data_IF_470086003110
#
_entry.id   IF_470086003110
#
_cell.length_a   1.000
_cell.length_b   1.000
_cell.length_c   1.000
_cell.angle_alpha   90.00
_cell.angle_beta   90.00
_cell.angle_gamma   90.00
#
_symmetry.space_group_name_H-M   'P 1'
#
loop_
_entity.id
_entity.type
_entity.pdbx_description
1 polymer ?
#
# COMPACT_ATOMS: atom_id res chain seq x y z
N UNK A 1 8.41 20.17 0.31
CA UNK A 1 8.46 18.95 0.37
C UNK A 1 9.69 18.38 0.72
N UNK A 2 9.17 18.16 2.06
CA UNK A 2 11.23 17.55 2.89
C UNK A 2 12.11 16.91 2.18
N UNK A 3 13.60 16.78 1.90
CA UNK A 3 14.63 16.03 1.50
C UNK A 3 13.90 14.53 1.52
N UNK A 4 14.32 13.77 0.17
CA UNK A 4 14.40 12.46 0.44
C UNK A 4 15.70 11.97 0.92
N UNK A 5 15.86 11.04 1.59
CA UNK A 5 17.09 10.81 2.40
C UNK A 5 17.50 9.36 1.67
N UNK A 6 18.48 8.89 1.15
CA UNK A 6 19.09 7.27 0.73
C UNK A 6 19.29 6.84 1.97
N UNK A 7 18.48 6.05 2.46
CA UNK A 7 18.64 4.80 3.50
C UNK A 7 17.99 3.59 2.93
N UNK A 8 18.77 2.44 4.35
CA UNK A 8 18.60 1.14 3.97
C UNK A 8 17.15 1.04 4.45
N UNK A 9 16.32 0.24 4.02
CA UNK A 9 14.91 0.14 4.41
C UNK A 9 14.24 -1.36 4.56
N UNK A 10 13.64 -1.66 5.71
CA UNK A 10 13.32 -2.83 5.33
C UNK A 10 11.96 -3.16 5.07
N UNK A 11 12.24 -4.28 3.98
CA UNK A 11 10.55 -4.71 3.35
C UNK A 11 10.48 -5.77 3.44
N UNK A 12 9.16 -6.10 3.78
CA UNK A 12 8.77 -7.24 4.06
C UNK A 12 8.96 -8.36 2.95
N UNK A 13 9.43 -9.56 3.68
CA UNK A 13 10.02 -10.89 2.38
C UNK A 13 9.43 -12.05 3.07
N UNK A 14 8.51 -12.62 2.92
CA UNK A 14 8.01 -13.94 3.33
C UNK A 14 9.22 -15.20 3.14
N UNK A 15 9.85 -14.94 1.88
CA UNK A 15 10.87 -15.93 1.23
C UNK A 15 11.81 -15.72 2.38
N UNK A 16 12.39 -14.68 2.93
CA UNK A 16 13.74 -15.07 4.40
C UNK A 16 13.06 -15.46 4.93
N UNK A 17 14.24 -16.11 5.85
CA UNK A 17 13.92 -16.52 7.21
C UNK A 17 13.64 -15.22 8.49
N UNK A 18 14.40 -14.08 8.54
CA UNK A 18 13.94 -12.86 9.19
C UNK A 18 12.07 -12.60 8.66
N UNK A 19 11.64 -12.89 7.82
CA UNK A 19 10.93 -12.20 7.16
C UNK A 19 10.92 -10.71 6.88
N UNK A 20 11.98 -9.93 6.45
CA UNK A 20 11.99 -8.90 5.70
C UNK A 20 13.64 -9.13 5.12
N UNK A 21 13.79 -8.44 4.25
CA UNK A 21 14.80 -8.17 3.58
C UNK A 21 15.47 -6.66 3.45
N UNK A 22 16.72 -6.38 3.80
CA UNK A 22 17.04 -4.74 3.99
C UNK A 22 16.87 -4.27 2.36
N UNK A 23 16.76 -3.07 1.57
CA UNK A 23 16.49 -2.35 -0.01
C UNK A 23 17.07 -1.41 0.21
N UNK A 24 17.68 -0.21 -0.35
CA UNK A 24 17.78 1.01 -0.55
C UNK A 24 17.05 1.66 -1.31
N UNK A 25 16.58 2.92 -0.19
CA UNK A 25 15.08 3.27 -0.63
C UNK A 25 15.12 5.01 -0.50
N UNK A 26 14.43 5.64 -0.55
CA UNK A 26 14.25 6.75 -0.23
C UNK A 26 13.44 7.15 0.14
N UNK A 27 13.37 7.65 1.90
CA UNK A 27 13.19 7.90 3.00
C UNK A 27 12.32 9.63 3.16
N UNK A 28 11.13 9.30 3.66
CA UNK A 28 10.56 10.86 3.68
C UNK A 28 9.20 10.60 4.68
N UNK A 29 8.43 11.34 5.91
CA UNK A 29 8.09 11.26 6.69
C UNK A 29 7.55 9.93 6.83
N UNK A 30 8.35 8.89 7.32
CA UNK A 30 7.79 7.88 7.78
C UNK A 30 7.42 6.60 6.51
N UNK A 31 7.66 7.36 5.51
CA UNK A 31 7.64 6.09 4.34
C UNK A 31 9.00 6.21 3.52
N UNK A 32 8.86 5.41 2.77
CA UNK A 32 10.30 5.10 1.82
C UNK A 32 9.41 4.59 0.07
N UNK A 33 10.12 5.08 -0.89
CA UNK A 33 10.10 4.55 -1.95
C UNK A 33 11.05 3.31 -2.27
N UNK A 34 11.03 2.51 -2.75
CA UNK A 34 11.93 1.50 -3.15
C UNK A 34 12.06 0.72 -4.48
N UNK A 35 12.87 0.43 -5.08
CA UNK A 35 12.91 -0.22 -6.29
C UNK A 35 12.08 -1.70 -5.93
N UNK A 36 10.99 -2.30 -6.94
CA UNK A 36 10.65 -3.61 -6.74
C UNK A 36 10.67 -3.66 -8.40
N UNK A 37 10.00 -4.91 -8.72
CA UNK A 37 9.98 -6.09 -9.46
C UNK A 37 7.77 -6.62 -9.45
N UNK A 38 7.37 -6.85 -10.43
CA UNK A 38 6.25 -7.36 -10.11
C UNK A 38 5.74 -8.30 -11.75
N UNK A 39 5.29 -9.29 -11.38
CA UNK A 39 5.35 -10.22 -12.68
C UNK A 39 4.05 -9.47 -13.25
N UNK A 40 4.33 -9.44 -15.41
CA UNK A 40 3.47 -9.07 -15.87
C UNK A 40 3.51 -10.86 -16.36
N UNK A 41 1.87 -10.64 -15.86
CA UNK A 41 0.79 -11.74 -15.98
C UNK A 41 0.50 -12.04 -17.62
N UNK A 42 0.12 -11.14 -18.13
CA UNK A 42 -0.57 -11.25 -19.83
C UNK A 42 0.67 -11.01 -20.36
N UNK A 43 1.90 -10.57 -20.27
CA UNK A 43 2.93 -11.01 -21.22
C UNK A 43 3.80 -12.33 -20.64
N UNK A 44 3.89 -12.81 -19.26
CA UNK A 44 4.42 -14.09 -18.84
C UNK A 44 3.00 -15.28 -19.98
N UNK A 45 1.63 -15.28 -19.37
CA UNK A 45 0.93 -16.14 -20.16
C UNK A 45 0.92 -15.91 -22.01
N UNK A 46 0.72 -14.66 -22.41
CA UNK A 46 1.21 -14.72 -24.06
C UNK A 46 2.72 -15.33 -24.30
N UNK A 47 3.55 -15.28 -23.44
CA UNK A 47 4.83 -16.08 -23.77
C UNK A 47 4.40 -16.93 -23.77
N UNK A 48 4.18 -17.76 -22.47
CA UNK A 48 3.57 -19.68 -22.73
C UNK A 48 2.60 -20.25 -23.97
N UNK A 49 1.80 -19.17 -24.57
CA UNK A 49 0.89 -19.41 -25.14
C UNK A 49 1.83 -20.16 -26.72
N UNK A 50 2.30 -18.79 -26.97
CA UNK A 50 3.52 -18.98 -28.36
C UNK A 50 4.07 -19.95 -28.00
N UNK A 51 4.64 -20.36 -26.68
CA UNK A 51 5.56 -21.12 -26.98
C UNK A 51 5.11 -22.89 -27.10
N UNK A 52 3.55 -22.92 -26.49
CA UNK A 52 3.02 -23.81 -26.56
C UNK A 52 2.25 -24.28 -28.39
N UNK A 53 1.78 -22.90 -28.84
CA UNK A 53 1.71 -22.65 -30.30
C UNK A 53 2.80 -23.65 -30.87
N UNK A 54 4.03 -23.37 -30.57
CA UNK A 54 4.93 -23.79 -31.22
C UNK A 54 5.54 -25.19 -31.48
N UNK A 55 4.60 -26.09 -30.68
CA UNK A 55 5.16 -26.98 -30.44
C UNK A 55 6.08 -27.52 -28.66
N UNK A 56 5.95 -26.67 -28.00
CA UNK A 56 6.96 -26.56 -26.90
C UNK A 56 8.14 -26.78 -27.23
N UNK A 57 8.77 -26.13 -28.14
CA UNK A 57 10.09 -26.22 -28.73
C UNK A 57 11.03 -25.28 -27.94
N UNK A 58 12.14 -25.82 -27.23
CA UNK A 58 12.94 -25.33 -27.11
C UNK A 58 12.76 -25.32 -25.12
N UNK A 59 13.31 -24.15 -24.46
CA UNK A 59 13.08 -24.31 -22.85
C UNK A 59 11.53 -23.42 -22.66
N UNK A 60 10.65 -23.56 -21.59
CA UNK A 60 9.65 -23.00 -21.47
C UNK A 60 9.77 -21.64 -21.50
N UNK A 61 9.22 -20.84 -21.53
CA UNK A 61 9.40 -18.88 -21.27
C UNK A 61 9.73 -18.97 -19.55
N UNK A 62 10.05 -17.78 -19.14
CA UNK A 62 10.08 -17.26 -18.09
C UNK A 62 9.44 -16.32 -17.78
N UNK A 63 9.00 -16.30 -16.38
CA UNK A 63 8.36 -14.88 -15.55
C UNK A 63 8.35 -13.54 -16.26
N UNK A 64 7.47 -12.95 -17.42
CA UNK A 64 8.27 -11.70 -17.75
C UNK A 64 7.54 -10.41 -16.58
N UNK A 65 8.71 -10.04 -16.42
CA UNK A 65 8.98 -9.07 -15.03
C UNK A 65 8.66 -7.69 -15.40
N UNK A 66 7.98 -6.58 -14.76
CA UNK A 66 7.72 -5.48 -14.43
C UNK A 66 8.54 -4.56 -13.53
N UNK A 67 9.88 -3.45 -13.66
CA UNK A 67 10.29 -3.31 -12.78
C UNK A 67 9.80 -1.77 -12.66
N UNK A 68 9.65 -1.18 -11.19
CA UNK A 68 9.34 -0.04 -11.14
C UNK A 68 9.45 0.32 -9.45
N UNK A 69 8.86 0.94 -8.93
CA UNK A 69 8.77 1.27 -7.63
C UNK A 69 7.49 0.95 -6.66
N UNK A 70 7.57 1.14 -5.41
CA UNK A 70 6.83 1.09 -4.62
C UNK A 70 6.65 1.80 -3.07
N UNK A 71 5.87 2.24 -2.63
CA UNK A 71 5.55 2.73 -1.11
C UNK A 71 5.98 1.66 0.20
N UNK A 72 6.53 1.72 1.12
CA UNK A 72 6.87 1.18 2.26
C UNK A 72 6.84 2.11 3.40
N UNK A 73 6.07 1.59 4.24
CA UNK A 73 5.80 2.14 5.77
C UNK A 73 7.69 1.90 6.43
N UNK A 74 8.34 3.48 6.41
CA UNK A 74 9.64 3.39 7.26
C UNK A 74 10.13 4.18 8.43
N UNK A 75 9.06 3.84 9.29
CA UNK A 75 9.51 4.66 10.54
C UNK A 75 10.38 4.76 11.01
N UNK A 76 10.49 6.29 11.70
CA UNK A 76 11.48 7.10 11.84
C UNK A 76 12.72 6.84 13.22
N UNK A 77 12.11 5.83 14.02
CA UNK A 77 12.89 5.23 15.38
C UNK A 77 11.90 3.89 15.72
N UNK A 78 12.96 3.16 15.74
CA UNK A 78 13.30 1.96 16.68
C UNK A 78 11.83 1.46 16.52
N UNK A 79 10.97 1.06 15.72
CA UNK A 79 9.80 0.47 16.16
C UNK A 79 10.39 -1.48 15.59
N UNK A 80 9.90 -1.92 16.37
CA UNK A 80 10.24 -3.34 15.81
C UNK A 80 8.56 -3.72 14.44
N UNK A 81 8.30 -2.57 14.33
CA UNK A 81 6.91 -2.77 13.11
C UNK A 81 7.40 -1.93 12.19
N UNK A 82 7.91 -2.12 11.04
CA UNK A 82 8.20 -1.42 10.25
C UNK A 82 8.23 -2.40 8.76
N UNK A 83 7.95 -1.46 7.59
CA UNK A 83 8.65 -2.55 6.18
C UNK A 83 6.91 -3.05 5.50
N UNK A 84 6.24 -2.43 6.15
CA UNK A 84 5.01 -2.77 5.74
C UNK A 84 4.35 -1.76 4.34
N UNK A 85 4.17 -2.91 3.32
CA UNK A 85 4.21 -2.16 1.96
C UNK A 85 2.87 -1.54 2.09
N UNK A 86 3.01 0.03 1.49
CA UNK A 86 1.66 0.47 1.26
C UNK A 86 0.86 0.79 0.20
N UNK A 87 1.95 0.16 -1.46
CA UNK A 87 1.73 0.00 -2.55
C UNK A 87 0.67 -1.38 -3.04
N UNK A 88 -0.93 -1.79 -2.80
CA UNK A 88 -1.52 -2.04 -3.20
C UNK A 88 -0.73 -3.64 -3.80
N UNK A 89 -1.27 -4.95 -3.54
CA UNK A 89 -0.42 -5.90 -3.86
C UNK A 89 -0.51 -6.08 -5.61
N UNK A 90 0.26 -6.30 -6.26
CA UNK A 90 0.44 -6.46 -7.91
C UNK A 90 0.47 -5.01 -8.19
N UNK A 91 0.70 -3.92 -8.07
CA UNK A 91 0.67 -2.27 -8.27
C UNK A 91 1.95 -2.20 -8.30
N UNK A 92 2.81 -1.53 -9.23
CA UNK A 92 3.92 -1.02 -9.30
C UNK A 92 3.76 0.38 -9.87
N UNK A 93 4.44 1.28 -9.36
CA UNK A 93 4.89 2.75 -9.96
C UNK A 93 5.91 2.80 -10.65
N UNK A 94 5.76 3.45 -12.31
CA UNK A 94 6.14 3.02 -13.48
C UNK A 94 7.75 3.61 -13.39
N UNK A 95 7.96 4.54 -12.73
CA UNK A 95 9.29 5.43 -12.39
C UNK A 95 9.39 6.16 -10.84
N UNK A 96 10.39 6.58 -10.66
CA UNK A 96 10.48 7.69 -9.29
C UNK A 96 9.77 8.96 -9.10
N UNK A 97 9.85 9.85 -10.36
CA UNK A 97 8.77 10.77 -10.50
C UNK A 97 7.58 10.44 -10.03
N UNK A 98 6.65 9.47 -10.99
CA UNK A 98 5.54 9.32 -10.55
C UNK A 98 5.60 8.46 -8.96
N UNK A 99 6.15 7.95 -8.48
CA UNK A 99 6.30 7.20 -7.00
C UNK A 99 6.57 8.85 -6.02
N UNK A 100 7.44 9.54 -6.76
CA UNK A 100 7.27 11.27 -5.82
C UNK A 100 5.87 11.37 -5.67
N UNK A 101 5.01 11.83 -7.02
CA UNK A 101 3.89 12.46 -6.88
C UNK A 101 2.95 11.76 -6.10
N UNK A 102 3.01 10.37 -5.92
CA UNK A 102 1.67 9.37 -5.46
C UNK A 102 2.57 10.08 -3.95
N UNK A 103 3.72 9.46 -3.33
CA UNK A 103 4.14 9.98 -2.14
C UNK A 103 3.60 11.51 -1.80
N UNK A 104 3.88 12.40 -2.66
CA UNK A 104 3.29 14.54 -2.24
C UNK A 104 2.10 13.76 -1.96
N UNK A 105 1.00 13.20 -2.80
CA UNK A 105 -0.72 13.20 -2.57
C UNK A 105 -0.70 12.97 -1.26
N UNK A 106 0.06 11.62 -0.74
CA UNK A 106 0.02 11.08 0.16
C UNK A 106 -0.24 12.05 1.41
N UNK A 107 1.23 12.10 1.38
CA UNK A 107 1.52 12.84 2.35
C UNK A 107 1.21 14.20 2.54
N UNK A 108 0.29 15.16 1.64
CA UNK A 108 -0.50 16.28 1.40
C UNK A 108 -1.70 15.86 2.51
N UNK A 109 -2.17 14.88 2.57
CA UNK A 109 -3.49 14.80 2.96
C UNK A 109 -3.38 14.25 4.49
N UNK A 110 -2.13 13.70 4.76
CA UNK A 110 -2.06 12.67 6.02
C UNK A 110 -0.94 12.96 7.04
N UNK A 111 0.19 13.76 6.29
CA UNK A 111 1.26 14.33 7.27
C UNK A 111 1.99 13.26 8.03
N UNK A 112 1.30 13.37 9.12
CA UNK A 112 2.65 13.13 10.27
C UNK A 112 1.95 11.53 10.53
N UNK A 113 0.54 10.80 10.19
CA UNK A 113 -0.08 9.74 10.36
C UNK A 113 0.70 8.40 10.12
N UNK A 114 2.27 8.66 9.13
CA UNK A 114 2.86 7.37 9.20
C UNK A 114 4.23 7.70 9.66
N UNK A 115 4.71 8.50 10.61
CA UNK A 115 5.57 8.84 11.85
C UNK A 115 5.14 8.04 12.71
N UNK A 116 4.21 7.68 12.93
CA UNK A 116 3.93 6.55 14.04
C UNK A 116 3.63 5.33 13.91
N UNK A 117 2.98 4.26 14.44
CA UNK A 117 2.97 3.18 14.67
C UNK A 117 1.76 2.22 13.53
N UNK A 118 2.00 1.29 13.26
CA UNK A 118 1.74 0.42 12.00
C UNK A 118 -0.07 0.32 12.25
N UNK A 119 -0.93 0.28 13.04
CA UNK A 119 -2.08 0.11 13.25
C UNK A 119 -3.13 1.93 12.32
N UNK A 120 -2.15 2.85 13.06
CA UNK A 120 -2.80 3.79 11.59
C UNK A 120 -2.82 3.99 10.76
N UNK A 121 -1.95 3.10 10.22
CA UNK A 121 -1.60 2.71 8.41
C UNK A 121 -3.36 2.21 7.83
N UNK A 122 -4.29 0.80 8.22
CA UNK A 122 -4.63 -0.40 8.12
C UNK A 122 -6.17 0.87 7.61
N UNK A 123 -6.39 2.26 7.96
CA UNK A 123 -7.50 2.90 7.61
C UNK A 123 -7.50 3.54 6.23
N UNK A 124 -6.30 3.31 5.72
CA UNK A 124 -6.44 4.43 4.33
C UNK A 124 -6.15 3.77 2.63
N UNK A 125 -6.78 2.65 3.16
CA UNK A 125 -6.08 1.99 1.62
C UNK A 125 -7.12 2.54 0.72
N UNK A 126 -8.65 2.58 0.73
CA UNK A 126 -9.10 3.74 -0.62
C UNK A 126 -8.48 4.75 -1.28
N UNK A 127 -7.97 5.64 -0.36
CA UNK A 127 -6.78 7.16 -0.76
C UNK A 127 -5.70 6.24 -1.15
N UNK A 128 -5.00 5.44 -0.52
CA UNK A 128 -3.79 5.13 -1.09
C UNK A 128 -4.07 4.54 -2.03
N UNK A 129 -5.28 3.20 -3.00
CA UNK A 129 -5.19 2.86 -4.10
C UNK A 129 -5.44 4.43 -5.16
N UNK A 130 -6.02 5.27 -4.76
CA UNK A 130 -6.39 6.23 -5.63
C UNK A 130 -4.80 7.46 -6.24
N UNK A 131 -4.72 7.26 -4.89
CA UNK A 131 -3.20 8.21 -4.93
C UNK A 131 -2.34 7.44 -5.93
N UNK A 132 -2.29 6.03 -5.78
CA UNK A 132 -1.62 5.27 -7.31
C UNK A 132 -1.88 5.38 -8.85
N UNK A 133 -3.47 5.61 -8.66
CA UNK A 133 -3.87 5.51 -9.96
C UNK A 133 -3.51 6.48 -10.62
N UNK A 134 -3.76 7.62 -9.92
CA UNK A 134 -3.53 9.15 -10.10
C UNK A 134 -2.39 9.39 -10.51
N UNK A 135 -1.28 9.01 -10.02
CA UNK A 135 0.55 9.09 -10.27
C UNK A 135 0.63 7.99 -11.00
N UNK A 136 -0.21 7.33 -11.89
CA UNK A 136 0.05 6.43 -12.89
C UNK A 136 0.65 4.95 -13.08
N UNK A 137 0.03 4.35 -11.45
CA UNK A 137 0.35 3.22 -10.99
C UNK A 137 0.17 2.04 -12.57
N UNK A 138 0.89 1.30 -12.76
CA UNK A 138 0.93 0.10 -12.94
C UNK A 138 -0.05 -1.25 -12.68
N UNK A 139 -1.33 -1.44 -12.90
CA UNK A 139 -2.13 -2.21 -11.98
C UNK A 139 -1.49 -3.89 -12.95
N UNK A 140 -1.69 -4.53 -12.09
CA UNK A 140 -1.03 -5.75 -13.04
C UNK A 140 -2.69 -6.76 -13.53
N UNK A 141 -2.87 -7.23 -14.15
CA UNK A 141 -4.29 -7.94 -14.25
C UNK A 141 -4.74 -8.65 -13.63
N UNK A 142 -4.87 -8.24 -12.18
CA UNK A 142 -5.91 -8.71 -11.39
C UNK A 142 -7.06 -8.75 -11.41
N UNK A 143 -8.02 -9.17 -12.36
CA UNK A 143 -9.39 -9.64 -12.64
C UNK A 143 -10.14 -9.12 -11.20
N UNK A 144 -9.20 -10.08 -10.12
CA UNK A 144 -9.86 -9.56 -8.55
C UNK A 144 -9.52 -8.42 -8.09
N UNK A 145 -8.95 -7.38 -8.61
CA UNK A 145 -8.55 -6.48 -8.22
C UNK A 145 -9.64 -4.78 -8.99
N UNK A 146 -9.52 -5.58 -10.36
CA UNK A 146 -10.46 -4.91 -11.44
C UNK A 146 -12.26 -5.03 -10.53
N UNK A 147 -11.98 -6.51 -10.36
CA UNK A 147 -13.54 -7.01 -9.73
C UNK A 147 -13.95 -6.25 -8.94
N UNK A 148 -12.97 -6.01 -7.43
CA UNK A 148 -13.10 -5.75 -6.35
C UNK A 148 -13.35 -4.09 -6.37
N UNK A 149 -12.47 -3.17 -7.58
CA UNK A 149 -13.20 -2.54 -7.98
C UNK A 149 -14.67 -1.61 -8.53
N UNK A 150 -15.14 -3.10 -9.56
CA UNK A 150 -16.38 -3.19 -9.58
C UNK A 150 -17.14 -2.78 -8.72
N UNK A 151 -16.72 -3.89 -7.38
CA UNK A 151 -17.79 -4.27 -6.25
C UNK A 151 -17.90 -2.90 -5.33
N UNK A 152 -16.76 -2.10 -5.57
CA UNK A 152 -16.38 -1.11 -4.39
C UNK A 152 -17.41 0.32 -5.62
N UNK A 153 -18.94 0.17 -5.19
CA UNK A 153 -19.12 2.13 -5.33
C UNK A 153 -18.95 2.84 -4.33
N UNK A 154 -17.94 3.71 -4.67
CA UNK A 154 -17.32 4.39 -3.74
C UNK A 154 -18.42 5.35 -2.97
N UNK A 155 -19.99 5.53 -3.92
CA UNK A 155 -20.85 5.83 -2.74
C UNK A 155 -21.88 5.29 -2.13
N UNK A 156 -21.85 3.93 -2.24
CA UNK A 156 -21.86 2.96 -1.54
C UNK A 156 -21.35 2.76 0.14
N UNK A 157 -20.09 3.05 -0.36
CA UNK A 157 -18.88 2.96 0.61
C UNK A 157 -19.11 3.97 1.56
N UNK A 158 -19.46 5.00 1.28
CA UNK A 158 -19.32 6.37 1.49
C UNK A 158 -20.73 6.52 2.54
N UNK A 159 -21.95 5.98 2.30
CA UNK A 159 -23.19 6.03 2.49
C UNK A 159 -22.86 4.87 3.89
N UNK A 160 -22.56 3.56 3.57
CA UNK A 160 -22.11 2.77 4.59
C UNK A 160 -21.15 3.43 5.54
N UNK A 161 -20.16 4.06 5.43
CA UNK A 161 -19.32 4.24 6.36
C UNK A 161 -19.97 5.32 7.20
N UNK A 162 -20.90 6.41 6.22
CA UNK A 162 -22.27 7.68 6.85
C UNK A 162 -22.60 6.63 8.06
N UNK A 163 -23.80 5.42 7.47
CA UNK A 163 -24.49 4.86 8.61
C UNK A 163 -23.59 4.55 9.65
N UNK A 164 -22.41 3.71 9.88
CA UNK A 164 -22.14 3.72 10.47
C UNK A 164 -21.11 4.53 11.47
N UNK A 165 -21.13 6.06 11.36
CA UNK A 165 -20.95 6.99 11.88
C UNK A 165 -22.05 7.36 12.78
N UNK A 166 -23.42 7.44 12.15
CA UNK A 166 -24.56 7.75 12.92
C UNK A 166 -24.92 6.35 13.82
N UNK A 167 -24.87 5.21 13.69
CA UNK A 167 -24.72 3.85 14.27
C UNK A 167 -24.12 4.43 15.81
N UNK A 168 -23.08 4.94 15.67
CA UNK A 168 -21.91 5.30 17.07
C UNK A 168 -22.10 6.63 17.22
N UNK A 169 -23.70 6.37 18.06
CA UNK A 169 -24.23 7.16 19.08
C UNK A 169 -22.98 7.63 20.07
N UNK A 170 -22.47 8.50 20.41
CA UNK A 170 -21.73 8.81 21.55
C UNK A 170 -22.01 7.63 22.91
N UNK A 171 -21.36 6.71 24.14
CA UNK A 171 -21.71 6.25 24.62
C UNK A 171 -21.74 7.13 25.74
N UNK A 172 -22.83 7.51 25.92
CA UNK A 172 -23.12 8.41 27.00
C UNK A 172 -22.62 7.39 28.61
N UNK A 173 -21.76 7.73 29.18
CA UNK A 173 -21.56 7.07 30.63
C UNK A 173 -22.14 7.69 31.39
N UNK A 174 -23.66 7.07 32.07
CA UNK A 174 -24.11 7.92 32.89
C UNK A 174 -23.51 7.17 33.87
N UNK A 175 -22.61 8.35 34.93
CA UNK A 175 -21.95 7.63 35.65
C UNK A 175 -22.59 8.58 36.64
N UNK A 176 -23.86 8.41 37.68
CA UNK A 176 -24.55 9.39 38.20
C UNK A 176 -23.18 10.01 39.59
N UNK A 177 -23.38 11.21 39.58
CA UNK A 177 -22.18 11.95 41.10
C UNK A 177 -22.28 11.02 42.28
N UNK A 178 -21.71 10.11 42.29
CA UNK A 178 -21.30 10.36 44.35
C UNK A 178 -21.12 11.81 44.42
N UNK A 179 -21.76 12.59 44.91
CA UNK A 179 -21.29 14.15 45.91
C UNK A 179 -20.80 13.33 46.67
N UNK A 180 -19.74 13.50 47.57
CA UNK A 180 -19.37 14.01 49.28
C UNK A 180 -20.28 14.11 49.84
N UNK A 181 -20.35 13.47 50.94
CA UNK A 181 -21.41 13.76 51.92
C UNK A 181 -19.95 13.69 53.41
N UNK A 182 -19.44 14.60 53.10
CA UNK A 182 -18.91 15.26 54.11
C UNK A 182 -19.83 16.20 55.08
N UNK A 183 -20.25 15.63 56.54
CA UNK A 183 -20.98 16.18 57.18
C UNK A 183 -21.97 15.82 58.00
#
# INVERSE_FOLDING_TARGET
MGSLIRQSVRVRDHSKPSGFRPVEGFVSHGLAIVPHAIKDETATDVAHERWIDSGRNGQPPHDVLVDGFIIVHAPAHASPVGGHVLTPVGWILPSLDAAKDCLRRIISRHGDVFEGAVHTVIHLSSFVCSAHRDAGAYTGPHSYVRQLDALFDEAEYQRKLAELRATRQPVSHGVPAFREAAE
#
